data_IF_940508807928
#
_entry.id   IF_940508807928
#
_cell.length_a   1.000
_cell.length_b   1.000
_cell.length_c   1.000
_cell.angle_alpha   90.00
_cell.angle_beta   90.00
_cell.angle_gamma   90.00
#
_symmetry.space_group_name_H-M   'P 1'
#
loop_
_entity.id
_entity.type
_entity.pdbx_description
1 polymer ?
#
# COMPACT_ATOMS: atom_id res chain seq x y z
N UNK A 1 -41.49 -18.19 60.88
CA UNK A 1 -42.41 -17.49 61.41
C UNK A 1 -40.91 -16.80 61.73
N UNK A 2 -40.46 -15.68 61.05
CA UNK A 2 -40.59 -13.90 61.82
C UNK A 2 -39.51 -13.96 63.13
N UNK A 3 -38.67 -13.50 62.49
CA UNK A 3 -37.73 -12.90 63.90
C UNK A 3 -37.38 -11.30 63.46
N UNK A 4 -37.95 -10.71 63.66
CA UNK A 4 -37.57 -9.06 63.67
C UNK A 4 -36.78 -8.76 64.42
N UNK A 5 -35.51 -8.22 64.62
CA UNK A 5 -34.59 -7.52 65.86
C UNK A 5 -34.26 -6.18 65.32
N UNK A 6 -34.59 -5.15 65.49
CA UNK A 6 -34.50 -3.84 65.10
C UNK A 6 -33.08 -3.50 66.76
N UNK A 7 -32.28 -2.79 66.16
CA UNK A 7 -31.27 -1.98 67.14
C UNK A 7 -30.75 -0.63 66.32
N UNK A 8 -31.33 0.48 66.51
CA UNK A 8 -30.75 1.53 65.69
C UNK A 8 -29.87 1.79 67.11
N UNK A 9 -28.79 2.46 66.23
CA UNK A 9 -27.95 3.26 67.04
C UNK A 9 -27.48 4.49 65.99
N UNK A 10 -28.07 6.06 66.39
CA UNK A 10 -27.73 6.96 66.04
C UNK A 10 -26.43 7.60 66.25
N UNK A 11 -25.84 8.34 65.54
CA UNK A 11 -24.88 8.94 65.71
C UNK A 11 -24.99 10.11 64.56
N UNK A 12 -24.87 11.60 64.82
CA UNK A 12 -25.21 12.83 63.90
C UNK A 12 -24.15 12.86 63.81
N UNK A 13 -23.42 13.26 62.58
CA UNK A 13 -23.08 14.90 62.66
C UNK A 13 -23.43 15.78 60.89
N UNK A 14 -24.31 16.17 60.51
CA UNK A 14 -24.20 17.42 59.92
C UNK A 14 -23.25 17.94 59.81
N UNK A 15 -22.64 18.76 58.70
CA UNK A 15 -22.95 20.18 58.27
C UNK A 15 -22.58 20.58 56.82
N UNK A 16 -22.64 21.42 56.17
CA UNK A 16 -22.57 22.47 54.82
C UNK A 16 -22.02 21.64 53.72
N UNK A 17 -22.83 22.18 52.61
CA UNK A 17 -22.96 22.98 51.70
C UNK A 17 -22.26 23.29 50.68
N UNK A 18 -22.88 23.13 49.18
CA UNK A 18 -23.11 24.46 48.64
C UNK A 18 -23.86 23.60 47.06
N UNK A 19 -24.71 23.50 46.71
CA UNK A 19 -25.44 24.32 45.81
C UNK A 19 -24.44 24.75 44.39
N UNK A 20 -24.91 24.03 43.73
CA UNK A 20 -25.76 24.94 42.10
C UNK A 20 -26.06 23.69 40.99
N UNK A 21 -27.06 24.14 40.16
CA UNK A 21 -27.98 23.73 39.17
C UNK A 21 -26.70 23.90 37.93
N UNK A 22 -27.40 23.12 36.83
CA UNK A 22 -26.27 23.20 35.77
C UNK A 22 -26.10 24.63 34.65
N UNK A 23 -25.36 24.59 33.56
CA UNK A 23 -26.01 24.12 32.22
C UNK A 23 -25.15 23.65 31.70
N UNK A 24 -25.59 22.79 30.38
CA UNK A 24 -25.06 22.58 29.46
C UNK A 24 -24.95 23.48 28.34
N UNK A 25 -23.80 23.44 27.98
CA UNK A 25 -23.41 24.02 26.60
C UNK A 25 -21.41 24.33 26.54
N UNK A 26 -21.14 24.20 25.49
CA UNK A 26 -19.99 24.81 25.08
C UNK A 26 -18.99 23.60 25.74
N UNK A 27 -17.95 23.52 24.80
CA UNK A 27 -17.20 23.27 23.09
C UNK A 27 -16.94 22.14 22.51
N UNK A 28 -17.09 21.79 21.37
CA UNK A 28 -16.17 21.20 20.42
C UNK A 28 -14.63 21.44 20.36
N UNK A 29 -14.32 20.62 21.71
CA UNK A 29 -12.80 20.23 21.36
C UNK A 29 -12.73 19.25 20.58
N UNK A 30 -11.61 19.83 19.57
CA UNK A 30 -11.75 19.02 18.55
C UNK A 30 -9.98 18.90 19.45
N UNK A 31 -9.54 17.57 19.84
CA UNK A 31 -8.43 17.21 20.47
C UNK A 31 -7.16 17.18 18.83
N UNK A 32 -6.94 18.56 19.31
CA UNK A 32 -5.28 18.55 18.12
C UNK A 32 -4.62 18.15 19.84
N UNK A 33 -4.04 16.95 18.86
CA UNK A 33 -2.99 16.74 20.12
C UNK A 33 -1.70 18.04 20.11
N UNK A 34 -1.77 19.03 20.95
CA UNK A 34 -0.97 19.82 20.91
C UNK A 34 0.03 18.90 21.63
N UNK A 35 1.37 18.18 21.85
CA UNK A 35 2.55 18.08 21.98
C UNK A 35 2.97 18.08 23.41
N UNK A 36 2.65 17.06 24.10
CA UNK A 36 3.41 16.60 25.88
C UNK A 36 4.44 16.35 25.54
N UNK A 37 4.74 15.53 24.67
CA UNK A 37 6.17 14.99 24.05
C UNK A 37 7.42 15.51 24.34
N UNK A 38 7.64 16.53 23.84
CA UNK A 38 8.87 16.99 24.19
C UNK A 38 9.48 16.90 25.50
N UNK A 39 8.05 17.50 26.26
CA UNK A 39 9.03 17.90 27.80
C UNK A 39 9.02 16.64 28.36
N UNK A 40 7.91 15.43 28.02
CA UNK A 40 8.35 14.26 28.77
C UNK A 40 9.44 13.41 28.40
N UNK A 41 9.84 13.63 27.18
CA UNK A 41 11.17 13.25 26.43
C UNK A 41 12.03 13.98 27.45
N UNK A 42 12.35 15.49 27.62
CA UNK A 42 13.11 15.63 28.12
C UNK A 42 13.38 15.18 29.33
N UNK A 43 12.34 15.18 30.37
CA UNK A 43 12.50 14.74 31.47
C UNK A 43 13.01 12.93 31.90
N UNK A 44 12.66 12.30 30.62
CA UNK A 44 13.06 10.88 30.88
C UNK A 44 14.47 11.33 30.49
N UNK A 45 15.34 11.67 29.11
CA UNK A 45 16.43 11.96 29.03
C UNK A 45 16.96 12.64 30.30
N UNK A 46 16.61 13.61 31.60
CA UNK A 46 17.06 13.53 32.12
C UNK A 46 17.52 12.83 33.03
N UNK A 47 16.35 12.33 33.37
CA UNK A 47 16.79 11.13 34.67
C UNK A 47 17.93 9.97 34.16
N UNK A 48 17.63 9.84 32.88
CA UNK A 48 18.16 8.53 31.64
C UNK A 48 20.36 8.85 31.72
N UNK A 49 20.07 10.33 31.92
CA UNK A 49 21.46 10.35 31.46
C UNK A 49 21.69 10.82 29.96
N UNK A 50 20.68 11.28 29.25
CA UNK A 50 20.76 11.71 27.87
C UNK A 50 20.16 10.89 27.33
N UNK A 51 20.03 11.11 26.04
CA UNK A 51 19.61 10.42 24.54
C UNK A 51 20.90 9.73 24.06
N UNK A 52 21.07 8.30 24.87
CA UNK A 52 21.83 7.05 24.21
C UNK A 52 21.16 6.30 23.57
N UNK A 53 21.87 5.82 22.55
CA UNK A 53 21.00 4.65 21.24
C UNK A 53 20.77 3.49 22.62
N UNK A 54 19.36 3.65 22.29
CA UNK A 54 18.82 2.36 23.23
C UNK A 54 17.96 2.64 24.50
N UNK A 55 17.92 3.85 24.79
CA UNK A 55 17.30 4.61 25.99
C UNK A 55 15.51 4.59 26.00
N UNK A 56 14.98 4.76 26.51
CA UNK A 56 13.57 5.11 26.51
C UNK A 56 13.47 6.29 26.12
N UNK A 57 14.34 7.19 26.36
CA UNK A 57 13.97 9.01 25.79
C UNK A 57 14.50 8.85 24.29
N UNK A 58 15.88 8.27 23.75
CA UNK A 58 15.92 7.63 22.08
C UNK A 58 14.97 6.95 21.73
N UNK A 59 14.03 5.48 22.09
CA UNK A 59 12.54 5.46 21.38
C UNK A 59 11.97 6.08 21.11
N UNK A 60 11.89 7.71 22.60
CA UNK A 60 10.60 8.26 22.06
C UNK A 60 10.66 9.01 21.69
N UNK A 61 12.27 10.02 21.09
CA UNK A 61 12.73 10.46 19.94
C UNK A 61 12.40 9.74 18.70
N UNK A 62 12.33 8.60 18.64
CA UNK A 62 12.16 7.94 17.19
C UNK A 62 10.95 7.68 16.94
N UNK A 63 9.98 7.33 17.68
CA UNK A 63 8.73 7.23 17.94
C UNK A 63 7.67 8.60 16.70
N UNK A 64 8.53 9.84 17.55
CA UNK A 64 8.10 11.25 17.28
C UNK A 64 8.34 11.49 15.94
N UNK A 65 9.80 11.20 15.31
CA UNK A 65 10.57 10.91 14.08
C UNK A 65 9.93 10.10 13.21
N UNK A 66 9.10 9.03 13.81
CA UNK A 66 8.26 8.64 12.43
C UNK A 66 7.13 8.94 12.10
N UNK A 67 6.54 9.73 13.70
CA UNK A 67 4.86 10.13 13.70
C UNK A 67 4.97 11.63 12.71
N UNK A 68 6.19 12.44 12.60
CA UNK A 68 6.54 13.71 11.92
C UNK A 68 6.11 13.10 10.50
N UNK A 69 7.65 12.23 10.19
CA UNK A 69 7.99 12.07 8.80
C UNK A 69 6.23 11.19 8.12
N UNK A 70 5.57 10.63 9.23
CA UNK A 70 3.93 10.19 8.25
C UNK A 70 3.06 11.14 8.24
N UNK A 71 2.97 12.06 9.23
CA UNK A 71 2.20 13.22 9.13
C UNK A 71 2.43 14.24 7.75
N UNK A 72 4.05 14.88 7.65
CA UNK A 72 4.38 15.18 6.80
C UNK A 72 4.00 14.49 5.17
N UNK A 73 4.37 13.34 4.54
CA UNK A 73 3.95 12.45 3.96
C UNK A 73 2.50 12.31 3.33
N UNK A 74 1.45 12.49 4.52
CA UNK A 74 0.04 12.20 4.49
C UNK A 74 -0.13 13.63 3.97
N UNK A 75 0.12 14.85 4.57
CA UNK A 75 -0.25 15.78 3.81
C UNK A 75 0.48 16.29 2.29
N UNK A 76 1.48 15.87 1.83
CA UNK A 76 1.93 15.72 0.60
C UNK A 76 1.04 14.61 -0.51
N UNK A 77 1.44 13.83 -0.17
CA UNK A 77 0.05 12.85 -0.88
C UNK A 77 -1.51 13.07 -0.81
N UNK A 78 -2.28 13.40 0.77
CA UNK A 78 -3.43 13.97 0.56
C UNK A 78 -3.90 15.25 -0.22
N UNK A 79 -2.83 16.27 0.03
CA UNK A 79 -2.93 17.27 -1.07
C UNK A 79 -2.95 17.14 -2.68
N UNK A 80 -1.88 16.40 -2.45
CA UNK A 80 -1.99 15.31 -4.48
C UNK A 80 -3.38 14.88 -4.24
N UNK A 81 -3.97 14.13 -3.79
CA UNK A 81 -4.86 13.41 -4.12
C UNK A 81 -6.37 14.50 -4.00
N UNK A 82 -6.19 15.58 -3.56
CA UNK A 82 -7.45 16.55 -3.69
C UNK A 82 -7.14 17.53 -4.70
N UNK A 83 -6.07 17.80 -4.98
CA UNK A 83 -5.86 18.66 -6.35
C UNK A 83 -5.75 17.90 -7.42
N UNK A 84 -4.46 16.90 -7.37
CA UNK A 84 -4.55 16.88 -8.30
C UNK A 84 -4.65 14.40 -8.61
N UNK A 85 -5.92 14.41 -8.15
CA UNK A 85 -6.03 12.61 -8.20
C UNK A 85 -5.66 11.89 -9.42
N UNK A 86 -5.77 12.40 -10.54
CA UNK A 86 -5.10 11.96 -11.65
C UNK A 86 -3.70 11.17 -11.50
N UNK A 87 -2.94 12.42 -10.90
CA UNK A 87 -1.42 12.46 -10.40
C UNK A 87 -1.24 11.67 -9.55
N UNK A 88 -2.43 10.88 -8.93
CA UNK A 88 -1.13 10.03 -7.84
C UNK A 88 -0.85 8.59 -8.44
N UNK A 89 0.43 8.23 -7.98
CA UNK A 89 0.93 7.16 -8.42
C UNK A 89 1.30 5.99 -7.10
N UNK A 90 1.83 4.92 -7.57
CA UNK A 90 1.95 3.62 -7.06
C UNK A 90 3.23 4.16 -6.04
N UNK A 91 4.27 5.23 -6.48
CA UNK A 91 5.23 5.36 -5.90
C UNK A 91 4.71 6.60 -4.57
N UNK A 92 3.51 7.28 -4.83
CA UNK A 92 3.31 8.29 -4.33
C UNK A 92 2.39 7.56 -2.41
N UNK A 93 1.51 6.48 -3.29
CA UNK A 93 0.96 5.31 -2.03
C UNK A 93 2.08 4.43 -1.41
N UNK A 94 2.98 4.17 -2.16
CA UNK A 94 4.12 3.48 -1.16
C UNK A 94 4.84 4.01 -0.41
N UNK A 95 5.02 5.52 -0.55
CA UNK A 95 5.94 6.08 -0.22
C UNK A 95 5.21 6.71 1.11
N UNK A 96 3.79 6.89 1.13
CA UNK A 96 3.04 6.95 2.71
C UNK A 96 2.75 5.41 3.40
N UNK A 97 2.73 4.49 2.87
CA UNK A 97 2.43 3.26 2.91
C UNK A 97 3.09 2.82 3.97
N UNK A 98 4.92 2.68 3.72
CA UNK A 98 5.98 2.60 4.22
C UNK A 98 6.00 3.66 5.82
N UNK A 99 5.67 4.96 5.64
CA UNK A 99 5.21 5.64 6.95
C UNK A 99 4.23 5.18 7.48
N UNK A 100 3.14 5.19 7.32
CA UNK A 100 2.23 4.62 8.33
C UNK A 100 2.78 3.14 8.60
N UNK A 101 3.14 2.04 8.15
CA UNK A 101 3.69 0.70 8.61
C UNK A 101 4.72 0.99 9.61
N UNK A 102 5.63 2.36 9.72
CA UNK A 102 6.55 2.44 11.04
C UNK A 102 5.99 2.63 11.68
N UNK A 103 5.02 3.59 11.69
CA UNK A 103 4.42 4.27 12.97
C UNK A 103 3.10 3.23 13.79
N UNK A 104 2.36 2.28 12.56
CA UNK A 104 1.34 1.69 12.99
C UNK A 104 1.87 0.11 13.56
N UNK A 105 2.91 0.27 12.72
CA UNK A 105 3.42 -1.16 13.09
C UNK A 105 3.39 -2.47 12.82
N UNK A 106 2.14 -1.98 11.58
CA UNK A 106 1.54 -2.49 10.25
C UNK A 106 2.04 -2.60 9.04
N UNK A 107 1.46 -3.92 8.34
CA UNK A 107 1.78 -3.99 6.77
C UNK A 107 0.62 -3.68 6.17
N UNK A 108 -0.24 -3.63 6.19
CA UNK A 108 -1.49 -3.19 5.78
C UNK A 108 -2.09 -2.15 6.35
N UNK A 109 -2.39 -0.93 5.38
CA UNK A 109 -3.33 -0.11 5.97
C UNK A 109 -4.60 -0.14 6.06
N UNK A 110 -5.02 1.00 7.46
CA UNK A 110 -6.32 0.29 7.90
C UNK A 110 -7.58 0.71 7.18
N UNK A 111 -7.91 -0.02 6.80
CA UNK A 111 -9.60 0.69 5.70
C UNK A 111 -9.88 2.31 6.45
N UNK A 112 -10.09 2.97 4.95
CA UNK A 112 -9.99 4.56 5.23
C UNK A 112 -9.19 5.27 5.39
N UNK A 113 -8.03 5.00 5.58
CA UNK A 113 -6.82 5.45 6.07
C UNK A 113 -6.58 6.21 4.68
N UNK A 114 -5.38 7.18 4.49
CA UNK A 114 -5.05 8.30 3.91
C UNK A 114 -3.85 6.91 2.53
N UNK A 115 -4.09 5.99 3.22
CA UNK A 115 -3.04 5.31 2.55
C UNK A 115 -3.77 4.24 1.53
N UNK A 116 -4.57 3.80 1.91
CA UNK A 116 -5.86 2.97 1.68
C UNK A 116 -6.43 3.68 0.04
N UNK A 117 -6.88 5.24 0.34
CA UNK A 117 -7.11 6.09 -0.66
C UNK A 117 -6.39 6.17 -1.88
N UNK A 118 -5.16 6.18 -1.50
CA UNK A 118 -3.73 6.68 -1.99
C UNK A 118 -3.97 5.66 -3.37
N UNK A 119 -3.68 4.56 -2.44
CA UNK A 119 -3.94 3.14 -2.96
C UNK A 119 -4.72 2.71 -4.31
N UNK A 120 -6.09 3.22 -3.98
CA UNK A 120 -7.07 2.98 -4.76
C UNK A 120 -7.08 3.44 -5.68
N UNK A 121 -6.11 5.31 -5.40
CA UNK A 121 -6.24 6.25 -6.64
C UNK A 121 -5.19 5.44 -7.70
N UNK A 122 -4.14 5.57 -7.22
CA UNK A 122 -3.08 5.39 -7.61
C UNK A 122 -3.27 4.03 -8.86
N UNK A 123 -4.23 3.16 -8.33
CA UNK A 123 -4.53 1.57 -8.83
C UNK A 123 -5.52 1.90 -10.43
N UNK A 124 -6.02 3.07 -10.08
CA UNK A 124 -6.76 3.33 -10.55
C UNK A 124 -6.70 4.24 -11.87
N UNK A 125 -5.30 5.08 -11.58
CA UNK A 125 -4.45 5.39 -12.28
C UNK A 125 -4.00 4.45 -13.44
N UNK A 126 -3.62 3.21 -12.72
CA UNK A 126 -2.57 2.76 -13.60
C UNK A 126 -3.42 1.95 -14.53
N UNK A 127 -4.38 1.25 -14.10
CA UNK A 127 -5.65 1.03 -15.05
C UNK A 127 -5.85 2.15 -16.45
N UNK A 128 -5.38 3.31 -16.84
CA UNK A 128 -5.12 3.91 -17.31
C UNK A 128 -4.13 3.89 -17.86
N UNK A 129 -3.67 3.40 -19.50
CA UNK A 129 -2.48 3.58 -19.51
C UNK A 129 -1.81 4.82 -19.95
N UNK A 130 -1.13 4.81 -18.64
CA UNK A 130 -0.28 6.00 -18.89
C UNK A 130 1.13 6.04 -19.39
N UNK A 131 1.68 6.72 -20.66
CA UNK A 131 2.34 6.95 -21.93
C UNK A 131 3.43 7.12 -20.88
N UNK A 132 3.92 6.46 -19.90
CA UNK A 132 5.79 7.81 -19.31
C UNK A 132 5.40 6.33 -18.29
N UNK A 133 6.77 5.51 -18.77
CA UNK A 133 7.46 5.73 -17.79
C UNK A 133 7.21 3.79 -16.96
N UNK A 134 7.46 2.96 -17.28
CA UNK A 134 7.27 1.52 -16.62
C UNK A 134 9.14 0.91 -16.22
N UNK A 135 9.13 1.87 -15.21
CA UNK A 135 10.22 1.49 -14.23
C UNK A 135 9.56 0.76 -13.16
N UNK A 136 9.71 -0.58 -13.56
CA UNK A 136 9.45 -2.30 -12.49
C UNK A 136 9.85 -2.30 -10.88
N UNK A 137 9.24 -1.97 -10.21
CA UNK A 137 9.46 -2.02 -8.84
C UNK A 137 8.63 -3.34 -8.54
N UNK A 138 9.50 -4.47 -8.00
CA UNK A 138 8.98 -5.79 -7.39
C UNK A 138 8.57 -5.35 -5.84
N UNK A 139 6.79 -5.53 -5.91
CA UNK A 139 6.93 -5.93 -4.36
C UNK A 139 5.96 -7.50 -4.20
N UNK A 140 5.98 -7.99 -3.38
CA UNK A 140 5.56 -9.47 -3.06
C UNK A 140 4.23 -9.42 -2.25
N UNK A 141 3.12 -9.33 -3.83
CA UNK A 141 1.88 -9.38 -3.64
C UNK A 141 1.28 -10.39 -4.80
N UNK A 142 2.52 -10.76 -5.21
CA UNK A 142 2.52 -10.72 -7.01
C UNK A 142 2.48 -12.22 -7.26
N UNK A 143 2.13 -12.98 -6.96
CA UNK A 143 1.84 -14.49 -7.48
C UNK A 143 0.71 -14.22 -8.38
N UNK A 144 -0.68 -13.95 -7.92
CA UNK A 144 -1.82 -13.94 -9.03
C UNK A 144 -1.84 -12.80 -10.16
N UNK A 145 -0.79 -11.86 -9.49
CA UNK A 145 -1.09 -10.64 -10.22
C UNK A 145 -0.21 -10.70 -11.48
N UNK A 146 1.75 -11.17 -11.13
CA UNK A 146 2.24 -11.93 -11.91
C UNK A 146 1.77 -12.89 -12.90
N UNK A 147 0.84 -13.89 -12.73
CA UNK A 147 0.68 -14.96 -13.45
C UNK A 147 -0.42 -14.36 -14.22
N UNK A 148 -1.22 -13.53 -14.01
CA UNK A 148 -2.35 -12.60 -15.04
C UNK A 148 -1.40 -12.22 -16.10
N UNK A 149 -0.39 -11.01 -15.83
CA UNK A 149 0.34 -10.23 -16.17
C UNK A 149 1.19 -11.00 -17.49
N UNK A 150 1.72 -12.25 -16.74
CA UNK A 150 2.19 -13.20 -17.66
C UNK A 150 1.09 -13.54 -19.10
N UNK A 151 0.15 -14.08 -18.71
CA UNK A 151 -0.89 -14.20 -19.14
C UNK A 151 -1.28 -13.67 -20.21
N UNK A 152 -1.41 -12.44 -20.04
CA UNK A 152 -1.66 -10.96 -21.01
C UNK A 152 -0.83 -10.84 -21.58
N UNK A 153 0.61 -10.87 -21.56
CA UNK A 153 1.58 -10.52 -21.94
C UNK A 153 1.84 -11.63 -23.17
N UNK A 154 1.24 -13.32 -23.02
CA UNK A 154 1.44 -14.22 -23.77
C UNK A 154 0.26 -14.09 -25.28
N UNK A 155 -0.48 -13.67 -24.53
CA UNK A 155 -2.16 -13.23 -25.29
C UNK A 155 -1.83 -12.16 -26.43
N UNK A 156 -1.12 -10.51 -25.78
CA UNK A 156 -0.67 -9.87 -26.97
C UNK A 156 0.05 -10.21 -27.88
N UNK A 157 1.18 -10.83 -27.32
CA UNK A 157 2.17 -11.82 -28.28
C UNK A 157 1.52 -12.62 -29.43
N UNK A 158 0.53 -12.94 -28.85
CA UNK A 158 0.36 -14.08 -30.10
C UNK A 158 -1.02 -13.55 -30.77
N UNK A 159 -1.74 -12.36 -30.50
CA UNK A 159 -2.20 -11.69 -31.55
C UNK A 159 -1.77 -11.03 -31.89
N UNK A 160 -0.36 -10.44 -32.07
CA UNK A 160 0.47 -9.82 -32.80
C UNK A 160 1.00 -10.59 -34.14
N UNK A 161 1.93 -12.07 -33.30
CA UNK A 161 2.78 -12.77 -33.98
C UNK A 161 1.59 -13.08 -34.97
N UNK A 162 0.44 -13.78 -34.37
CA UNK A 162 -0.63 -14.78 -34.97
C UNK A 162 -1.03 -13.86 -36.35
N UNK A 163 -1.68 -13.12 -36.07
CA UNK A 163 -2.10 -11.65 -37.04
C UNK A 163 -1.07 -11.47 -38.02
N UNK A 164 0.70 -11.03 -37.71
CA UNK A 164 1.56 -11.69 -39.02
C UNK A 164 1.48 -12.63 -39.79
N UNK A 165 1.22 -13.82 -38.83
CA UNK A 165 1.30 -15.17 -39.83
C UNK A 165 0.13 -15.20 -40.56
N UNK A 166 -0.83 -14.80 -39.91
CA UNK A 166 -2.17 -14.66 -40.93
C UNK A 166 -1.91 -14.00 -42.00
N UNK A 167 -1.63 -12.97 -42.12
CA UNK A 167 -1.30 -11.79 -43.25
C UNK A 167 0.18 -11.62 -44.33
N UNK A 168 1.01 -11.98 -43.82
CA UNK A 168 2.41 -12.18 -44.40
C UNK A 168 2.83 -12.75 -43.52
N UNK A 169 2.92 -14.80 -43.79
CA UNK A 169 3.36 -15.71 -43.22
C UNK A 169 5.56 -15.48 -43.42
N UNK A 170 5.89 -15.00 -44.84
CA UNK A 170 7.06 -14.79 -45.07
C UNK A 170 7.77 -13.95 -44.17
N UNK A 171 7.17 -12.73 -43.44
CA UNK A 171 7.53 -11.74 -42.57
C UNK A 171 8.13 -12.26 -40.85
N UNK A 172 7.50 -13.89 -40.83
CA UNK A 172 7.85 -14.23 -39.27
C UNK A 172 9.38 -14.32 -39.45
N UNK A 173 9.80 -13.86 -38.13
CA UNK A 173 11.08 -14.10 -37.83
C UNK A 173 11.32 -15.19 -37.00
N UNK A 174 12.69 -15.16 -36.58
CA UNK A 174 13.38 -16.43 -35.51
C UNK A 174 12.76 -15.48 -34.08
N UNK A 175 12.79 -14.52 -33.99
CA UNK A 175 12.72 -13.10 -32.87
C UNK A 175 11.15 -13.47 -32.46
N UNK A 176 10.22 -13.49 -33.51
CA UNK A 176 8.76 -13.78 -32.86
C UNK A 176 9.06 -15.17 -32.67
N UNK A 177 9.12 -16.15 -33.15
CA UNK A 177 9.19 -17.67 -32.68
C UNK A 177 10.05 -17.62 -31.58
N UNK A 178 10.90 -17.14 -30.79
CA UNK A 178 11.70 -17.24 -29.81
C UNK A 178 10.74 -15.73 -28.58
N UNK A 179 9.99 -14.81 -28.89
CA UNK A 179 9.38 -14.18 -28.78
C UNK A 179 8.13 -14.99 -27.50
N UNK A 180 7.17 -15.75 -28.69
CA UNK A 180 6.35 -16.52 -28.29
C UNK A 180 6.25 -17.65 -27.24
N UNK A 181 7.76 -18.07 -27.71
CA UNK A 181 8.10 -19.20 -27.00
C UNK A 181 8.27 -19.16 -25.53
N UNK A 182 9.36 -17.90 -25.47
CA UNK A 182 9.53 -17.34 -24.00
C UNK A 182 8.25 -16.84 -23.15
N UNK A 183 7.31 -16.16 -24.13
CA UNK A 183 6.22 -15.82 -23.22
C UNK A 183 4.93 -16.97 -22.58
N UNK A 184 4.88 -17.89 -23.64
CA UNK A 184 4.30 -19.31 -23.41
C UNK A 184 5.13 -19.93 -22.43
N UNK A 185 6.14 -19.82 -22.19
CA UNK A 185 7.36 -21.01 -20.97
C UNK A 185 6.80 -20.03 -19.84
N UNK A 186 6.42 -18.88 -19.84
CA UNK A 186 6.38 -17.89 -18.42
C UNK A 186 5.20 -17.97 -18.17
N UNK A 187 4.19 -17.43 -18.84
CA UNK A 187 2.89 -18.03 -18.12
C UNK A 187 2.05 -19.45 -18.03
N UNK A 188 2.78 -20.62 -18.63
CA UNK A 188 1.98 -21.77 -18.69
C UNK A 188 2.65 -22.95 -18.68
N UNK A 189 4.69 -22.67 -17.85
CA UNK A 189 5.36 -23.50 -17.70
C UNK A 189 5.71 -24.46 -18.98
N UNK A 190 4.93 -24.54 -20.09
CA UNK A 190 5.34 -25.53 -21.03
C UNK A 190 4.62 -24.89 -22.22
N UNK A 191 5.36 -25.36 -23.68
CA UNK A 191 5.07 -24.78 -24.74
C UNK A 191 4.77 -26.00 -25.57
N UNK A 192 3.08 -25.65 -26.13
CA UNK A 192 2.34 -26.87 -26.61
C UNK A 192 2.80 -27.03 -27.95
N UNK A 193 3.14 -28.21 -28.09
CA UNK A 193 3.15 -28.75 -29.25
C UNK A 193 2.00 -28.49 -30.63
N UNK A 194 2.73 -28.16 -31.30
CA UNK A 194 1.52 -27.42 -32.31
C UNK A 194 0.44 -25.78 -32.15
N UNK A 195 1.33 -25.90 -30.81
CA UNK A 195 0.85 -24.24 -30.69
C UNK A 195 1.03 -23.53 -31.26
N UNK A 196 0.65 -21.96 -31.19
CA UNK A 196 1.09 -20.98 -32.12
C UNK A 196 2.65 -20.91 -32.07
N UNK A 197 3.04 -20.53 -30.92
CA UNK A 197 4.63 -20.54 -30.78
C UNK A 197 5.70 -21.22 -31.53
N UNK A 198 4.88 -22.61 -31.55
CA UNK A 198 5.34 -23.86 -32.41
C UNK A 198 5.20 -23.54 -34.22
N UNK A 199 3.98 -23.18 -34.11
CA UNK A 199 4.06 -22.89 -35.18
C UNK A 199 4.96 -21.24 -36.00
N UNK A 200 5.09 -20.46 -35.07
CA UNK A 200 5.67 -18.78 -35.62
C UNK A 200 7.49 -19.76 -35.37
N UNK A 201 7.83 -20.73 -35.21
CA UNK A 201 9.04 -21.12 -34.78
C UNK A 201 9.14 -22.01 -36.46
N UNK A 202 8.36 -22.59 -36.61
CA UNK A 202 8.16 -23.18 -38.02
C UNK A 202 8.65 -22.95 -39.02
N UNK A 203 7.49 -21.57 -39.20
CA UNK A 203 7.29 -20.54 -40.74
C UNK A 203 8.55 -19.79 -40.48
N UNK A 204 9.17 -19.18 -39.55
CA UNK A 204 10.52 -18.59 -39.19
C UNK A 204 11.81 -19.54 -39.49
N UNK A 205 11.58 -20.33 -39.11
CA UNK A 205 12.53 -21.59 -39.55
C UNK A 205 12.70 -21.81 -41.20
N UNK A 206 11.57 -21.75 -41.82
CA UNK A 206 11.57 -22.24 -43.31
C UNK A 206 11.51 -20.82 -44.10
N UNK A 207 11.37 -19.63 -43.34
CA UNK A 207 11.79 -18.08 -44.16
C UNK A 207 13.02 -17.87 -43.84
N UNK A 208 14.04 -18.36 -43.37
CA UNK A 208 14.97 -18.16 -43.17
C UNK A 208 16.52 -19.46 -44.16
N UNK A 209 15.37 -20.49 -43.76
CA UNK A 209 15.88 -21.51 -45.12
C UNK A 209 15.50 -20.54 -46.61
N UNK A 210 14.35 -20.00 -47.23
CA UNK A 210 14.44 -19.75 -47.91
C UNK A 210 14.84 -17.81 -48.65
N UNK A 211 15.14 -16.96 -47.30
CA UNK A 211 15.94 -16.50 -47.50
C UNK A 211 17.48 -16.04 -47.62
N UNK A 212 17.90 -17.68 -47.67
CA UNK A 212 19.48 -17.95 -48.39
C UNK A 212 19.60 -18.57 -49.17
N UNK A 213 18.52 -18.46 -50.25
CA UNK A 213 18.65 -19.04 -51.89
C UNK A 213 19.07 -17.98 -52.43
#
# INVERSE_FOLDING_TARGET
>A
MRSFAIQSVRSLRTIRTTSASEPFLSTRSASRVSTPASQAISETAKQEGGTVKGSTSAQMQSEVGKQQNFEQAAQEVGSKMQNAPDQVTQEDAAYIHSREGRVLGRSNPPPGSITSEAEALAAANEGRPNTGNASQATAPGSNSQSAQDRSDNFEKASAQVGQKMATDPESVTKGDGDLLHSREQRAFGTTSKGGIASQAQSLARENQEKGTA
#
